data_IF_936959236564
#
_entry.id   IF_936959236564
#
_cell.length_a   1.000
_cell.length_b   1.000
_cell.length_c   1.000
_cell.angle_alpha   90.00
_cell.angle_beta   90.00
_cell.angle_gamma   90.00
#
_symmetry.space_group_name_H-M   'P 1'
#
loop_
_entity.id
_entity.type
_entity.pdbx_description
1 polymer ?
#
# COMPACT_ATOMS: atom_id res chain seq x y z
N UNK A 1 -26.76 -9.88 5.43
CA UNK A 1 -27.30 -10.75 4.16
C UNK A 1 -26.41 -11.97 4.07
N UNK A 2 -26.89 -12.94 4.36
CA UNK A 2 -26.27 -14.09 3.61
C UNK A 2 -26.27 -14.14 2.42
N UNK A 3 -25.28 -13.57 1.66
CA UNK A 3 -25.89 -13.17 0.29
C UNK A 3 -26.12 -14.84 -0.90
N UNK A 4 -27.64 -14.28 -0.84
CA UNK A 4 -28.09 -14.89 -2.24
C UNK A 4 -27.30 -15.45 -3.27
N UNK A 5 -26.66 -16.54 -2.92
CA UNK A 5 -25.97 -17.43 -4.27
C UNK A 5 -26.94 -17.69 -4.98
N UNK A 6 -27.97 -16.76 -5.95
CA UNK A 6 -28.52 -17.33 -6.89
C UNK A 6 -27.79 -17.28 -8.47
N UNK A 7 -27.22 -17.69 -8.66
CA UNK A 7 -26.69 -18.39 -9.49
C UNK A 7 -26.99 -18.88 -10.81
N UNK A 8 -27.51 -18.80 -12.06
CA UNK A 8 -27.65 -19.20 -13.08
C UNK A 8 -26.80 -19.81 -13.54
N UNK A 9 -27.56 -20.92 -14.53
CA UNK A 9 -26.72 -21.85 -15.57
C UNK A 9 -27.08 -21.73 -16.27
N UNK A 10 -26.17 -21.72 -17.88
CA UNK A 10 -26.40 -21.46 -18.77
C UNK A 10 -26.60 -23.31 -19.43
N UNK A 11 -27.11 -22.82 -20.47
CA UNK A 11 -27.59 -24.49 -20.95
C UNK A 11 -26.32 -25.19 -21.30
N UNK A 12 -25.21 -24.93 -21.74
CA UNK A 12 -23.66 -25.62 -22.08
C UNK A 12 -23.00 -25.66 -20.39
N UNK A 13 -23.85 -25.53 -19.33
CA UNK A 13 -23.34 -25.76 -17.65
C UNK A 13 -22.48 -24.79 -17.30
N UNK A 14 -22.49 -23.36 -17.86
CA UNK A 14 -21.41 -22.36 -17.04
C UNK A 14 -22.23 -21.86 -15.80
N UNK A 15 -21.77 -21.60 -14.63
CA UNK A 15 -22.22 -20.59 -13.54
C UNK A 15 -22.01 -19.17 -13.65
N UNK A 16 -22.80 -18.47 -13.15
CA UNK A 16 -22.50 -17.04 -12.81
C UNK A 16 -23.70 -16.72 -11.95
N UNK A 17 -22.63 -15.84 -11.14
CA UNK A 17 -23.25 -15.36 -9.63
C UNK A 17 -22.59 -14.19 -8.96
N UNK A 18 -23.23 -13.91 -8.34
CA UNK A 18 -22.71 -12.59 -7.47
C UNK A 18 -22.05 -12.82 -6.12
N UNK A 19 -21.09 -12.58 -5.44
CA UNK A 19 -20.01 -12.32 -4.80
C UNK A 19 -18.74 -11.83 -4.55
N UNK A 20 -18.79 -10.54 -3.42
CA UNK A 20 -17.88 -9.83 -3.83
C UNK A 20 -17.75 -9.16 -5.24
N UNK A 21 -18.08 -9.01 -6.14
CA UNK A 21 -17.81 -8.87 -7.53
C UNK A 21 -18.80 -10.08 -8.33
N UNK A 22 -18.80 -9.81 -9.65
CA UNK A 22 -19.26 -10.46 -10.78
C UNK A 22 -18.33 -12.07 -11.10
N UNK A 23 -19.11 -13.05 -10.60
CA UNK A 23 -18.36 -14.28 -11.22
C UNK A 23 -18.92 -15.65 -12.02
N UNK A 24 -18.23 -16.05 -12.86
CA UNK A 24 -18.00 -16.83 -14.24
C UNK A 24 -17.36 -18.06 -13.83
N UNK A 25 -17.86 -18.94 -13.57
CA UNK A 25 -17.52 -20.47 -13.96
C UNK A 25 -17.57 -21.50 -15.27
N UNK A 26 -17.21 -21.70 -15.94
CA UNK A 26 -17.28 -22.27 -17.03
C UNK A 26 -17.79 -23.78 -16.46
N UNK A 27 -18.28 -24.57 -17.34
CA UNK A 27 -18.99 -25.82 -17.07
C UNK A 27 -18.04 -27.29 -16.80
N UNK A 28 -17.07 -27.00 -17.28
CA UNK A 28 -15.81 -27.89 -16.60
C UNK A 28 -14.87 -27.34 -15.50
N UNK A 29 -14.92 -26.09 -14.77
CA UNK A 29 -14.26 -25.34 -13.73
C UNK A 29 -13.36 -25.14 -14.23
N UNK A 30 -12.33 -25.30 -15.64
CA UNK A 30 -11.51 -24.52 -16.01
C UNK A 30 -11.13 -23.24 -15.88
N UNK A 31 -12.05 -22.40 -16.33
CA UNK A 31 -11.83 -21.12 -16.59
C UNK A 31 -12.64 -20.14 -15.29
N UNK A 32 -11.78 -19.51 -14.68
CA UNK A 32 -12.89 -18.73 -13.31
C UNK A 32 -12.41 -17.29 -13.90
N UNK A 33 -14.14 -17.02 -13.77
CA UNK A 33 -13.49 -15.28 -14.22
C UNK A 33 -13.87 -14.50 -13.09
N UNK A 34 -13.35 -13.44 -12.33
CA UNK A 34 -14.29 -12.55 -11.53
C UNK A 34 -14.14 -11.15 -12.04
N UNK A 35 -15.19 -10.73 -11.99
CA UNK A 35 -15.16 -8.64 -12.42
C UNK A 35 -15.48 -8.27 -10.76
N UNK A 36 -14.84 -7.53 -10.39
CA UNK A 36 -14.81 -5.88 -9.53
C UNK A 36 -13.99 -5.34 -9.39
N UNK A 37 -14.09 -4.44 -8.08
CA UNK A 37 -13.33 -3.27 -8.12
C UNK A 37 -13.43 -2.75 -6.92
N UNK A 38 -12.94 -1.18 -6.99
CA UNK A 38 -12.73 -0.32 -5.47
C UNK A 38 -13.17 1.64 -6.21
N UNK A 39 -13.60 1.53 -5.10
CA UNK A 39 -14.32 3.13 -5.58
C UNK A 39 -14.03 3.52 -4.01
N UNK A 40 -13.08 4.99 -3.97
CA UNK A 40 -12.47 5.63 -3.17
C UNK A 40 -12.98 6.73 -3.68
N UNK A 41 -13.54 7.80 -2.14
CA UNK A 41 -13.97 8.96 -2.77
C UNK A 41 -13.52 10.08 -1.51
N UNK A 42 -12.37 10.95 -1.69
CA UNK A 42 -11.84 11.83 -0.49
C UNK A 42 -12.41 13.43 -0.56
N UNK A 43 -12.96 13.67 0.41
CA UNK A 43 -12.53 14.90 0.91
C UNK A 43 -12.41 15.53 2.34
N UNK A 44 -12.15 16.36 2.15
CA UNK A 44 -11.96 16.97 3.62
C UNK A 44 -11.16 18.52 3.89
N UNK A 45 -10.86 19.11 4.38
CA UNK A 45 -10.47 20.70 4.74
C UNK A 45 -8.76 20.83 4.95
N UNK A 46 -7.94 21.07 4.36
CA UNK A 46 -6.23 21.78 5.10
C UNK A 46 -6.29 23.25 5.34
N UNK A 47 -5.28 22.93 6.53
CA UNK A 47 -5.45 24.35 7.06
C UNK A 47 -4.10 24.19 7.30
N UNK A 48 -3.05 25.42 6.95
CA UNK A 48 -1.64 25.45 7.04
C UNK A 48 -1.08 26.95 7.54
N UNK A 49 0.07 26.50 8.22
CA UNK A 49 -0.07 28.29 8.94
C UNK A 49 1.16 29.20 7.49
N UNK A 50 1.46 29.89 7.76
CA UNK A 50 2.39 30.85 6.77
C UNK A 50 3.24 30.42 6.07
N UNK A 51 4.13 29.80 7.00
CA UNK A 51 5.77 29.52 5.84
C UNK A 51 4.87 28.37 4.71
N UNK A 52 3.96 27.26 5.23
CA UNK A 52 3.77 26.45 3.87
C UNK A 52 2.90 27.48 2.71
N UNK A 53 1.77 28.29 3.37
CA UNK A 53 1.21 29.25 2.17
C UNK A 53 1.96 30.10 1.33
N UNK A 54 2.96 30.40 1.57
CA UNK A 54 3.71 31.31 0.80
C UNK A 54 4.81 30.24 -0.20
N UNK A 55 5.29 29.19 0.15
CA UNK A 55 5.91 27.95 -0.80
C UNK A 55 5.02 27.24 -1.86
N UNK A 56 3.71 27.21 -1.40
CA UNK A 56 2.50 26.20 -1.77
C UNK A 56 1.35 27.25 -2.43
N UNK A 57 0.83 26.86 -3.24
CA UNK A 57 -0.06 27.72 -3.83
C UNK A 57 -1.83 26.95 -3.59
N UNK A 58 -3.25 27.49 -3.35
CA UNK A 58 -3.91 26.66 -2.86
C UNK A 58 -3.83 25.73 -2.41
N UNK A 59 -2.97 25.15 -0.94
CA UNK A 59 -2.68 24.43 0.15
C UNK A 59 -4.02 24.68 1.21
N UNK A 60 -4.81 25.31 1.06
CA UNK A 60 -5.22 25.56 2.33
C UNK A 60 -7.13 25.49 1.75
N UNK A 61 -8.08 25.09 2.58
CA UNK A 61 -9.45 24.92 1.67
C UNK A 61 -9.98 23.71 2.08
N UNK A 62 -11.61 24.03 1.59
CA UNK A 62 -12.08 22.42 1.42
C UNK A 62 -11.83 21.96 -0.13
N UNK A 63 -11.10 20.58 -0.30
CA UNK A 63 -10.82 19.92 -1.30
C UNK A 63 -11.54 18.64 -1.43
N UNK A 64 -11.32 17.74 -2.57
CA UNK A 64 -12.37 16.44 -2.78
C UNK A 64 -11.99 16.21 -4.18
N UNK A 65 -11.88 14.60 -4.14
CA UNK A 65 -11.18 14.14 -5.00
C UNK A 65 -11.59 12.30 -5.17
N UNK A 66 -11.96 12.15 -6.43
CA UNK A 66 -11.67 10.63 -6.59
C UNK A 66 -10.25 10.03 -6.52
N UNK A 67 -9.78 9.06 -5.07
CA UNK A 67 -8.68 8.98 -4.80
C UNK A 67 -8.73 7.55 -5.61
N UNK A 68 -9.16 6.82 -5.74
CA UNK A 68 -9.35 5.27 -6.95
C UNK A 68 -10.35 5.28 -6.76
N UNK A 69 -10.37 4.78 -8.65
CA UNK A 69 -11.69 4.07 -9.29
C UNK A 69 -11.38 3.04 -10.01
N UNK A 70 -11.37 1.70 -9.63
CA UNK A 70 -10.84 0.48 -10.01
C UNK A 70 -11.31 -0.68 -10.34
N UNK A 71 -11.11 -0.61 -11.82
CA UNK A 71 -11.69 -1.76 -12.37
C UNK A 71 -10.48 -3.06 -12.44
N UNK A 72 -11.24 -4.66 -11.63
CA UNK A 72 -10.43 -5.21 -11.22
C UNK A 72 -11.12 -6.52 -12.22
N UNK A 73 -10.23 -7.31 -12.90
CA UNK A 73 -11.06 -8.47 -13.95
C UNK A 73 -9.47 -8.98 -13.28
N UNK A 74 -10.02 -10.59 -12.90
CA UNK A 74 -9.05 -11.89 -11.81
C UNK A 74 -9.71 -13.16 -12.59
N UNK A 75 -8.84 -14.20 -12.70
CA UNK A 75 -9.21 -15.03 -12.61
C UNK A 75 -8.12 -16.45 -12.27
N UNK A 76 -8.73 -17.70 -12.99
CA UNK A 76 -7.80 -18.73 -13.08
C UNK A 76 -8.30 -19.29 -14.08
N UNK A 77 -6.94 -20.00 -15.04
CA UNK A 77 -6.75 -21.09 -16.08
C UNK A 77 -6.60 -22.42 -15.47
N UNK A 78 -7.88 -23.67 -15.48
CA UNK A 78 -7.15 -24.58 -14.58
C UNK A 78 -7.04 -24.43 -13.66
N UNK A 79 -6.16 -25.61 -12.22
CA UNK A 79 -6.01 -25.30 -10.91
C UNK A 79 -4.89 -24.16 -10.63
N UNK A 80 -4.00 -23.70 -11.96
CA UNK A 80 -2.61 -23.51 -10.87
C UNK A 80 -2.11 -21.96 -11.50
N UNK A 81 -3.03 -21.69 -13.00
CA UNK A 81 -2.81 -20.40 -13.69
C UNK A 81 -4.02 -19.20 -12.70
N UNK A 82 -3.19 -18.52 -12.33
CA UNK A 82 -4.21 -17.10 -11.73
C UNK A 82 -3.61 -16.22 -12.70
N UNK A 83 -4.40 -15.22 -12.87
CA UNK A 83 -4.41 -14.11 -13.54
C UNK A 83 -5.16 -12.50 -13.09
N UNK A 84 -4.46 -11.30 -13.25
CA UNK A 84 -4.71 -9.76 -12.53
C UNK A 84 -4.82 -8.80 -13.91
N UNK A 85 -5.98 -8.09 -14.20
CA UNK A 85 -5.75 -6.64 -14.81
C UNK A 85 -6.74 -5.92 -13.86
N UNK A 86 -5.74 -4.68 -13.54
CA UNK A 86 -6.21 -3.51 -12.71
C UNK A 86 -6.01 -2.52 -12.99
N UNK A 87 -7.08 -2.11 -13.56
CA UNK A 87 -7.21 -0.48 -14.21
C UNK A 87 -8.17 0.68 -13.21
N UNK A 88 -6.77 1.21 -12.93
CA UNK A 88 -7.16 2.61 -11.94
C UNK A 88 -7.92 3.88 -12.93
N UNK A 89 -8.79 4.01 -13.21
CA UNK A 89 -9.37 5.46 -13.51
C UNK A 89 -9.49 7.04 -12.94
N UNK A 90 -9.29 7.13 -11.85
CA UNK A 90 -9.07 8.17 -11.00
C UNK A 90 -7.98 8.86 -11.45
N UNK A 91 -7.16 8.37 -11.86
CA UNK A 91 -5.78 8.83 -12.20
C UNK A 91 -5.74 8.59 -13.57
N UNK A 92 -5.36 9.52 -14.58
CA UNK A 92 -5.56 9.43 -16.20
C UNK A 92 -4.39 8.30 -16.21
N UNK A 93 -4.73 7.19 -16.64
CA UNK A 93 -4.55 6.01 -17.47
C UNK A 93 -3.65 4.90 -16.85
N UNK A 94 -3.77 4.73 -15.28
CA UNK A 94 -3.05 4.12 -15.07
C UNK A 94 -3.48 2.18 -14.99
N UNK A 95 -2.52 1.51 -15.47
CA UNK A 95 -2.57 0.33 -15.12
C UNK A 95 -1.65 -0.18 -13.82
N UNK A 96 -2.50 -0.65 -13.10
CA UNK A 96 -1.61 -0.70 -11.48
C UNK A 96 -1.33 -2.49 -11.28
N UNK A 97 -1.99 -3.20 -11.67
CA UNK A 97 -1.76 -4.55 -11.83
C UNK A 97 -1.84 -5.27 -12.84
N UNK A 98 -0.78 -5.93 -13.74
CA UNK A 98 -1.11 -7.23 -14.63
C UNK A 98 -0.32 -8.24 -14.45
N UNK A 99 -0.38 -9.19 -14.83
CA UNK A 99 0.14 -10.12 -14.16
C UNK A 99 -0.52 -11.42 -14.63
N UNK A 100 0.47 -12.56 -15.10
CA UNK A 100 0.04 -13.97 -14.77
C UNK A 100 0.68 -15.08 -13.42
N UNK A 101 0.22 -15.98 -12.85
CA UNK A 101 1.13 -17.02 -12.12
C UNK A 101 0.72 -17.86 -12.35
N UNK A 102 1.41 -19.22 -11.62
CA UNK A 102 1.33 -19.94 -11.57
C UNK A 102 1.80 -21.11 -10.51
N UNK A 103 1.00 -21.62 -9.81
CA UNK A 103 1.25 -22.09 -7.96
C UNK A 103 1.65 -23.63 -7.91
N UNK A 104 1.84 -24.34 -6.96
CA UNK A 104 2.17 -25.58 -6.55
C UNK A 104 3.39 -25.85 -7.98
N UNK A 105 4.51 -24.75 -7.86
CA UNK A 105 5.83 -25.35 -7.83
C UNK A 105 6.68 -26.06 -6.73
N UNK A 106 6.78 -27.22 -7.07
CA UNK A 106 7.77 -28.25 -6.35
C UNK A 106 9.20 -26.81 -5.91
N UNK A 107 9.08 -26.75 -4.58
CA UNK A 107 9.94 -26.19 -3.45
C UNK A 107 9.77 -24.28 -3.56
N UNK A 108 9.18 -24.00 -4.50
CA UNK A 108 9.20 -22.35 -4.72
C UNK A 108 7.87 -21.44 -4.85
N UNK A 109 6.97 -23.30 -4.36
CA UNK A 109 5.92 -22.41 -4.00
C UNK A 109 4.90 -22.15 -5.10
N UNK A 110 4.71 -20.66 -5.65
CA UNK A 110 4.27 -20.04 -6.76
C UNK A 110 5.53 -19.19 -7.29
N UNK A 111 4.87 -18.92 -8.38
CA UNK A 111 5.38 -17.78 -9.59
C UNK A 111 4.90 -16.71 -10.17
N UNK A 112 5.21 -15.48 -10.29
CA UNK A 112 4.28 -14.74 -10.83
C UNK A 112 5.44 -13.44 -12.00
N UNK A 113 4.74 -13.45 -13.24
CA UNK A 113 5.28 -12.43 -14.17
C UNK A 113 4.40 -11.33 -14.30
N UNK A 114 4.99 -10.27 -14.57
CA UNK A 114 4.11 -8.77 -14.86
C UNK A 114 4.24 -7.64 -14.11
N UNK A 115 3.52 -6.98 -13.87
CA UNK A 115 3.79 -5.47 -13.44
C UNK A 115 2.87 -6.02 -12.01
N UNK A 116 3.66 -5.38 -11.12
CA UNK A 116 2.86 -6.05 -9.77
C UNK A 116 3.71 -5.23 -8.46
N UNK A 117 3.04 -5.48 -7.28
CA UNK A 117 3.47 -4.58 -5.99
C UNK A 117 5.39 -5.70 -5.59
N UNK A 118 5.85 -4.92 -5.49
CA UNK A 118 7.65 -5.38 -5.08
C UNK A 118 7.52 -5.62 -3.53
N UNK A 119 8.10 -7.31 -3.38
CA UNK A 119 7.91 -7.81 -1.95
C UNK A 119 8.50 -6.78 -1.27
N UNK A 120 7.85 -5.70 -0.40
CA UNK A 120 8.88 -4.80 0.39
C UNK A 120 7.57 -4.41 1.08
N UNK A 121 7.98 -3.69 2.50
CA UNK A 121 7.50 -3.37 3.69
C UNK A 121 5.93 -4.21 3.65
N UNK A 122 5.60 -4.11 5.14
CA UNK A 122 4.32 -4.62 5.61
C UNK A 122 2.86 -3.54 4.99
N UNK A 123 2.91 -2.51 4.99
CA UNK A 123 2.35 -1.27 4.88
C UNK A 123 2.04 -1.21 3.33
N UNK A 124 3.05 -1.11 2.70
CA UNK A 124 3.65 -0.85 0.90
C UNK A 124 3.05 -2.32 0.19
N UNK A 125 3.26 -3.67 0.91
CA UNK A 125 2.63 -4.55 0.31
C UNK A 125 1.16 -5.28 0.69
N UNK A 126 0.78 -4.64 1.48
CA UNK A 126 -0.68 -4.51 1.77
C UNK A 126 -1.80 -4.31 0.54
N UNK A 127 -3.19 -4.67 0.80
CA UNK A 127 -3.96 -3.92 -0.37
C UNK A 127 -4.13 -2.51 0.32
N UNK A 128 -4.19 -2.07 -0.46
CA UNK A 128 -5.01 -0.52 -0.68
C UNK A 128 -6.01 -0.14 0.41
N UNK A 129 -7.20 -1.14 0.28
CA UNK A 129 -8.23 -1.26 0.82
C UNK A 129 -8.31 -1.60 2.22
N UNK A 130 -7.01 -2.26 2.82
CA UNK A 130 -6.91 -3.08 3.90
C UNK A 130 -6.17 -2.39 4.96
N UNK A 131 -5.32 -1.17 4.45
CA UNK A 131 -4.63 -0.07 5.56
C UNK A 131 -6.06 0.37 6.67
N UNK A 132 -4.90 0.54 7.55
CA UNK A 132 -6.18 1.20 8.52
C UNK A 132 -6.34 2.93 8.37
N UNK A 133 -5.09 3.51 8.15
CA UNK A 133 -5.20 4.87 8.08
C UNK A 133 -5.54 5.25 6.62
N UNK A 134 -6.64 6.59 6.36
CA UNK A 134 -6.04 6.85 4.28
C UNK A 134 -5.11 6.61 3.44
N UNK A 135 -4.11 7.10 4.22
CA UNK A 135 -3.06 7.01 2.80
C UNK A 135 -1.58 6.48 4.18
N UNK A 136 -0.51 5.95 3.32
CA UNK A 136 0.64 5.24 3.82
C UNK A 136 1.39 5.90 4.81
N UNK A 137 2.09 5.32 5.65
CA UNK A 137 3.35 6.12 6.32
C UNK A 137 3.93 7.22 5.46
N UNK A 138 4.71 8.24 6.59
CA UNK A 138 5.71 8.88 5.69
C UNK A 138 6.75 7.83 4.44
N UNK A 139 7.39 7.24 5.85
CA UNK A 139 8.75 6.53 4.86
C UNK A 139 8.37 5.51 4.33
N UNK A 140 6.40 4.95 4.24
CA UNK A 140 6.32 3.82 3.51
C UNK A 140 6.16 4.54 2.68
N UNK A 141 5.93 6.01 2.14
CA UNK A 141 5.53 6.63 0.53
C UNK A 141 6.78 7.00 0.15
N UNK A 142 7.72 7.57 0.65
CA UNK A 142 8.92 7.61 0.41
C UNK A 142 10.26 6.11 -0.43
N UNK A 143 9.77 5.53 0.22
CA UNK A 143 10.95 3.97 0.58
C UNK A 143 9.94 3.18 -0.24
N UNK A 144 9.18 2.89 -0.67
CA UNK A 144 8.48 1.75 -1.16
C UNK A 144 8.49 1.74 -2.39
N UNK A 145 9.00 0.89 -2.76
CA UNK A 145 9.56 0.79 -4.62
C UNK A 145 8.51 0.41 -5.47
N UNK A 146 7.26 0.42 -4.93
CA UNK A 146 5.93 0.75 -5.66
C UNK A 146 5.75 -0.74 -6.44
N UNK A 147 5.29 -0.65 -7.58
CA UNK A 147 4.99 -2.09 -8.79
C UNK A 147 5.86 -1.74 -9.82
N UNK A 148 6.34 -2.89 -10.27
CA UNK A 148 7.30 -2.85 -11.13
C UNK A 148 7.15 -3.67 -11.84
N UNK A 149 7.84 -4.23 -13.59
CA UNK A 149 7.35 -5.37 -13.98
C UNK A 149 8.31 -6.38 -13.60
N UNK A 150 8.18 -7.71 -13.22
CA UNK A 150 9.13 -8.47 -12.94
C UNK A 150 8.71 -9.88 -12.97
N UNK A 151 9.60 -10.22 -12.04
CA UNK A 151 9.21 -12.02 -11.81
C UNK A 151 9.51 -12.10 -10.48
N UNK A 152 8.66 -12.67 -9.19
CA UNK A 152 8.37 -12.84 -8.64
C UNK A 152 7.58 -14.13 -7.94
N UNK A 153 8.85 -14.71 -7.60
CA UNK A 153 8.47 -16.31 -6.31
C UNK A 153 7.88 -16.00 -5.01
N UNK A 154 7.47 -17.02 -4.39
CA UNK A 154 7.23 -16.72 -3.41
C UNK A 154 6.25 -18.08 -2.84
N UNK A 155 6.71 -18.10 -1.22
CA UNK A 155 5.95 -19.84 -0.89
C UNK A 155 5.68 -19.65 0.62
N UNK A 156 4.83 -20.28 1.56
CA UNK A 156 5.08 -20.45 2.84
C UNK A 156 5.87 -21.56 3.86
N UNK A 157 6.03 -21.88 4.96
CA UNK A 157 7.05 -22.68 5.54
C UNK A 157 5.78 -22.98 6.70
N UNK A 158 6.76 -23.80 7.49
CA UNK A 158 6.25 -24.19 9.35
C UNK A 158 4.57 -23.95 9.42
N UNK A 159 3.84 -24.37 9.06
CA UNK A 159 2.16 -24.49 8.69
C UNK A 159 1.81 -23.06 8.29
N UNK A 160 3.07 -22.64 7.23
CA UNK A 160 2.18 -21.15 7.07
C UNK A 160 2.52 -19.91 8.06
N UNK A 161 3.12 -20.22 9.44
CA UNK A 161 4.31 -19.57 10.29
C UNK A 161 5.19 -18.88 9.43
N UNK A 162 5.76 -19.59 8.49
CA UNK A 162 6.55 -18.46 8.10
C UNK A 162 6.28 -18.09 6.14
N UNK A 163 6.46 -17.06 5.90
CA UNK A 163 6.65 -16.82 4.18
C UNK A 163 7.76 -16.05 3.88
N UNK A 164 8.22 -16.36 2.63
CA UNK A 164 8.90 -15.88 2.06
C UNK A 164 8.79 -15.09 0.49
N UNK A 165 9.42 -14.63 0.06
CA UNK A 165 9.16 -13.57 -1.51
C UNK A 165 10.66 -13.14 -1.55
N UNK A 166 10.51 -13.55 -3.11
CA UNK A 166 11.83 -13.21 -4.01
C UNK A 166 11.42 -12.47 -5.09
N UNK A 167 11.79 -11.58 -5.50
CA UNK A 167 11.62 -10.90 -7.14
C UNK A 167 13.05 -10.69 -7.72
N UNK A 168 12.78 -10.38 -9.19
CA UNK A 168 13.77 -9.85 -10.00
C UNK A 168 12.80 -8.69 -10.78
N UNK A 169 12.98 -7.51 -10.82
CA UNK A 169 12.12 -6.64 -11.28
C UNK A 169 13.33 -5.31 -11.72
N UNK A 170 12.33 -5.05 -12.95
CA UNK A 170 12.86 -3.88 -13.98
C UNK A 170 12.54 -2.57 -13.12
N UNK A 171 13.14 -1.29 -13.14
CA UNK A 171 12.79 -0.35 -13.06
C UNK A 171 12.33 0.76 -13.60
N UNK A 172 11.45 1.65 -13.31
CA UNK A 172 10.88 2.79 -14.05
C UNK A 172 10.94 3.88 -13.23
N UNK A 173 11.26 4.72 -13.40
CA UNK A 173 11.69 6.11 -12.35
C UNK A 173 12.01 5.78 -11.32
N UNK A 174 11.43 6.95 -10.89
CA UNK A 174 11.46 7.35 -8.62
C UNK A 174 10.64 6.24 -7.95
N UNK A 175 10.65 6.07 -6.96
CA UNK A 175 9.95 5.13 -5.91
C UNK A 175 8.29 5.83 -6.30
N UNK A 176 8.13 7.60 -5.97
CA UNK A 176 7.10 8.01 -5.64
C UNK A 176 6.39 7.75 -6.83
N UNK A 177 6.64 7.90 -8.41
CA UNK A 177 6.26 8.16 -9.24
C UNK A 177 6.05 6.61 -9.95
N UNK A 178 4.45 6.47 -9.68
CA UNK A 178 4.11 4.97 -10.02
C UNK A 178 4.02 5.31 -11.74
N UNK A 179 5.12 4.74 -12.41
CA UNK A 179 4.85 4.74 -13.58
C UNK A 179 3.62 3.77 -14.59
N UNK A 180 3.39 3.92 -15.11
CA UNK A 180 2.00 3.13 -16.11
C UNK A 180 2.98 1.64 -16.44
N UNK A 181 1.93 0.46 -16.92
CA UNK A 181 2.72 -0.67 -17.07
C UNK A 181 2.96 -0.29 -18.64
N UNK A 182 2.73 0.61 -19.30
CA UNK A 182 3.32 1.25 -20.47
C UNK A 182 4.98 1.64 -20.56
N UNK A 183 4.93 2.59 -19.76
CA UNK A 183 6.25 3.05 -19.17
C UNK A 183 7.57 2.39 -19.76
N UNK A 184 7.24 1.07 -19.51
CA UNK A 184 8.80 -0.19 -19.67
C UNK A 184 8.62 -0.32 -21.05
N UNK A 185 8.08 -0.18 -21.91
CA UNK A 185 7.82 -0.24 -23.48
C UNK A 185 8.94 0.98 -24.00
N UNK A 186 9.55 1.82 -23.51
CA UNK A 186 10.47 2.05 -24.36
C UNK A 186 11.78 2.78 -23.51
N UNK A 187 11.73 2.56 -22.06
CA UNK A 187 13.21 2.39 -21.43
C UNK A 187 12.83 1.74 -20.50
N UNK A 188 14.39 0.89 -19.77
CA UNK A 188 14.21 0.12 -18.44
C UNK A 188 15.66 1.22 -18.02
N UNK A 189 15.04 1.92 -16.65
CA UNK A 189 16.42 2.63 -16.20
C UNK A 189 17.49 2.22 -15.38
N UNK A 190 17.00 1.15 -15.23
CA UNK A 190 17.56 -0.19 -13.71
C UNK A 190 17.14 -1.39 -13.76
N UNK A 191 17.32 -2.30 -12.67
CA UNK A 191 16.69 -3.87 -12.48
C UNK A 191 17.50 -3.72 -11.03
N UNK A 192 16.17 -4.41 -10.44
CA UNK A 192 16.87 -4.58 -8.71
C UNK A 192 16.15 -6.08 -8.55
N UNK A 193 17.29 -6.69 -7.54
CA UNK A 193 16.65 -7.94 -6.71
C UNK A 193 15.84 -7.27 -5.12
N UNK A 194 14.39 -7.91 -4.88
CA UNK A 194 13.81 -7.60 -3.64
C UNK A 194 13.48 -9.38 -3.03
N UNK A 195 14.06 -9.39 -1.63
CA UNK A 195 13.55 -10.11 -0.71
C UNK A 195 12.56 -9.85 0.52
N UNK A 196 11.65 -10.37 0.78
CA UNK A 196 10.98 -10.15 2.26
C UNK A 196 10.33 -11.58 2.76
N UNK A 197 11.17 -11.69 3.93
CA UNK A 197 10.64 -12.90 4.76
C UNK A 197 9.95 -12.61 6.26
N UNK A 198 8.77 -13.42 6.57
CA UNK A 198 8.40 -12.99 7.45
C UNK A 198 7.90 -13.92 8.64
N UNK A 199 7.43 -13.39 9.69
CA UNK A 199 7.54 -14.73 10.86
C UNK A 199 6.41 -14.57 11.88
N UNK A 200 5.64 -15.95 12.24
CA UNK A 200 4.59 -15.98 13.25
C UNK A 200 5.31 -16.73 14.56
N UNK A 201 6.09 -15.91 14.79
CA UNK A 201 6.30 -16.78 16.19
C UNK A 201 5.08 -16.81 17.32
N UNK A 202 4.15 -16.00 16.81
CA UNK A 202 2.62 -16.38 17.61
C UNK A 202 1.45 -16.59 16.76
N UNK A 203 0.90 -17.38 16.66
CA UNK A 203 -0.45 -17.31 15.90
C UNK A 203 -1.75 -17.82 16.77
N UNK A 204 -2.71 -17.76 17.50
CA UNK A 204 -3.55 -18.11 18.25
C UNK A 204 -4.61 -17.73 17.25
N UNK A 205 -5.94 -18.54 17.78
CA UNK A 205 -7.08 -17.95 17.65
C UNK A 205 -7.82 -17.07 16.41
N UNK A 206 -6.98 -17.88 15.31
CA UNK A 206 -7.47 -17.36 14.06
C UNK A 206 -7.22 -16.10 13.59
N UNK A 207 -5.60 -15.13 14.78
CA UNK A 207 -5.16 -14.64 14.52
C UNK A 207 -5.24 -13.68 15.70
N UNK A 208 -6.08 -13.62 16.65
CA UNK A 208 -6.59 -12.68 17.93
C UNK A 208 -5.30 -12.93 18.56
N UNK A 209 -4.52 -13.37 18.40
CA UNK A 209 -3.35 -13.43 19.18
C UNK A 209 -2.62 -13.45 18.79
N UNK A 210 -1.83 -12.70 18.01
CA UNK A 210 -0.60 -12.80 17.02
C UNK A 210 0.80 -12.22 17.24
N UNK A 211 1.71 -12.08 16.82
CA UNK A 211 2.99 -11.44 16.54
C UNK A 211 3.42 -11.75 15.23
N UNK A 212 3.99 -10.78 14.57
CA UNK A 212 4.34 -10.81 13.26
C UNK A 212 5.51 -10.22 13.11
N UNK A 213 6.44 -10.42 12.78
CA UNK A 213 8.28 -10.04 12.68
C UNK A 213 8.43 -10.02 11.33
N UNK A 214 8.93 -8.89 10.66
CA UNK A 214 9.55 -9.09 8.99
C UNK A 214 10.73 -8.43 8.61
N UNK A 215 11.47 -8.75 7.93
CA UNK A 215 12.55 -8.05 7.03
C UNK A 215 12.26 -8.00 5.72
N UNK A 216 12.78 -6.88 5.32
CA UNK A 216 12.90 -6.50 3.64
C UNK A 216 13.74 -5.82 3.09
N UNK A 217 14.66 -6.82 2.35
CA UNK A 217 15.65 -6.08 1.52
C UNK A 217 15.56 -5.87 -0.41
N UNK A 218 15.81 -4.52 -0.55
CA UNK A 218 15.74 -4.31 -2.00
C UNK A 218 17.87 -3.87 -2.20
N UNK A 219 17.75 -4.42 -3.43
CA UNK A 219 18.87 -3.94 -3.94
C UNK A 219 18.63 -3.36 -5.55
N UNK A 220 18.78 -2.13 -5.60
CA UNK A 220 18.52 -1.49 -7.51
C UNK A 220 20.04 -0.97 -7.93
N UNK A 221 20.27 -1.63 -9.04
CA UNK A 221 21.36 -1.02 -10.32
C UNK A 221 20.45 0.17 -11.03
N UNK A 222 21.17 1.18 -10.79
CA UNK A 222 20.57 2.34 -11.98
C UNK A 222 21.59 2.38 -12.53
N UNK A 223 21.06 3.34 -13.90
CA UNK A 223 21.81 4.33 -15.10
C UNK A 223 22.21 5.40 -14.43
N UNK A 224 23.46 5.85 -14.26
CA UNK A 224 23.58 7.19 -13.75
C UNK A 224 24.13 8.19 -14.71
N UNK A 225 23.41 7.56 -16.18
CA UNK A 225 24.39 8.60 -17.17
C UNK A 225 22.80 8.78 -17.63
N UNK A 226 21.93 8.46 -17.22
CA UNK A 226 20.07 9.00 -17.93
C UNK A 226 19.60 9.75 -16.70
N UNK A 227 18.87 10.89 -17.61
CA UNK A 227 18.48 11.95 -16.70
C UNK A 227 17.37 11.65 -15.99
N UNK A 228 16.58 11.07 -16.98
CA UNK A 228 15.23 9.97 -16.20
C UNK A 228 15.15 8.65 -15.15
N UNK A 229 16.94 8.68 -15.26
CA UNK A 229 16.74 7.22 -14.24
C UNK A 229 17.36 7.54 -12.81
N UNK A 230 17.56 8.89 -12.57
CA UNK A 230 18.02 9.70 -11.25
C UNK A 230 16.97 9.35 -10.34
N UNK A 231 17.24 8.95 -8.83
CA UNK A 231 16.69 9.11 -7.66
C UNK A 231 16.04 10.10 -7.10
N UNK A 232 14.83 10.35 -6.67
CA UNK A 232 14.15 10.84 -6.39
C UNK A 232 12.92 10.14 -4.74
N UNK A 233 13.04 10.45 -3.90
CA UNK A 233 12.40 10.72 -2.91
C UNK A 233 11.88 11.26 -2.14
N UNK A 234 10.40 11.23 -1.66
CA UNK A 234 9.32 12.31 -1.28
C UNK A 234 8.03 11.86 -0.46
N UNK A 235 7.70 12.85 0.31
CA UNK A 235 6.81 12.44 0.44
C UNK A 235 5.73 13.51 0.70
N UNK A 236 3.55 13.18 0.97
CA UNK A 236 2.83 14.10 1.11
C UNK A 236 2.85 13.44 2.61
N UNK A 237 1.78 15.13 3.42
CA UNK A 237 1.67 14.78 4.93
C UNK A 237 0.62 14.04 4.79
N UNK A 238 0.54 12.70 4.47
CA UNK A 238 -0.53 11.69 5.11
C UNK A 238 -1.56 11.78 4.35
N UNK A 239 -1.48 12.76 3.45
CA UNK A 239 -3.06 12.82 2.43
C UNK A 239 -2.92 13.44 1.15
N UNK A 240 -3.51 13.11 0.38
CA UNK A 240 -4.07 13.37 -1.24
C UNK A 240 -5.12 14.18 -1.18
N UNK A 241 -5.04 15.15 -0.33
CA UNK A 241 -5.88 16.70 -0.83
C UNK A 241 -5.07 17.60 -1.13
N UNK A 242 -4.14 16.99 -1.29
CA UNK A 242 -3.14 18.14 -1.96
C UNK A 242 -1.61 17.37 -2.59
N UNK A 243 -1.34 17.93 -3.69
CA UNK A 243 -0.23 17.03 -4.49
C UNK A 243 1.06 17.27 -4.37
N UNK A 244 0.98 18.32 -3.50
CA UNK A 244 2.60 19.08 -2.84
C UNK A 244 3.01 18.37 -1.85
N UNK A 245 4.92 17.98 -2.01
CA UNK A 245 5.30 17.25 -1.20
C UNK A 245 6.21 18.13 -0.37
N UNK A 246 6.48 17.21 1.16
CA UNK A 246 6.81 18.62 2.32
C UNK A 246 8.02 18.00 2.34
N UNK A 247 8.82 17.00 2.02
CA UNK A 247 9.69 16.49 1.90
C UNK A 247 9.88 16.07 0.59
N UNK A 248 10.88 16.06 0.13
CA UNK A 248 11.92 15.92 -1.19
C UNK A 248 13.20 16.18 -1.53
N UNK A 249 13.92 15.01 -1.40
CA UNK A 249 15.46 15.12 -1.87
C UNK A 249 15.84 15.92 -3.18
N UNK A 250 14.67 16.18 -4.28
CA UNK A 250 15.00 16.72 -5.89
C UNK A 250 15.52 15.30 -6.33
N UNK A 251 16.04 15.63 -7.74
CA UNK A 251 16.83 14.55 -8.58
C UNK A 251 18.15 14.55 -8.55
N UNK A 252 18.69 13.18 -8.29
CA UNK A 252 19.97 13.19 -8.05
C UNK A 252 20.88 11.96 -9.05
N UNK A 253 21.65 11.95 -9.33
CA UNK A 253 22.51 10.20 -9.71
C UNK A 253 22.79 9.15 -9.05
N UNK A 254 22.70 8.46 -8.67
CA UNK A 254 23.08 7.39 -7.89
C UNK A 254 23.10 5.86 -8.97
N UNK A 255 24.28 5.07 -8.91
CA UNK A 255 24.61 3.84 -9.69
C UNK A 255 23.83 2.49 -8.76
N UNK A 256 23.37 2.87 -7.43
CA UNK A 256 22.77 2.07 -6.95
C UNK A 256 22.23 2.02 -5.60
N UNK A 257 21.40 1.59 -5.38
CA UNK A 257 20.59 1.75 -3.62
C UNK A 257 20.18 0.40 -3.13
N UNK A 258 20.65 0.52 -1.58
CA UNK A 258 20.17 -0.89 -0.65
C UNK A 258 19.25 0.14 0.09
N UNK A 259 17.97 -0.87 -0.07
CA UNK A 259 16.82 -0.59 0.83
C UNK A 259 16.64 -1.47 1.87
N UNK A 260 16.52 -1.32 3.27
CA UNK A 260 16.13 -2.33 4.52
C UNK A 260 15.26 -1.70 5.35
N UNK A 261 14.25 -2.72 5.05
CA UNK A 261 12.99 -2.67 6.13
C UNK A 261 13.10 -3.40 7.21
N UNK A 262 11.97 -2.92 8.23
CA UNK A 262 12.13 -4.04 9.24
C UNK A 262 10.69 -3.92 9.92
N UNK A 263 10.12 -5.02 10.22
CA UNK A 263 8.39 -4.94 10.21
C UNK A 263 8.20 -6.22 11.55
N UNK A 264 7.64 -5.15 12.39
CA UNK A 264 6.55 -5.55 13.64
C UNK A 264 5.50 -4.98 13.95
N UNK A 265 4.75 -6.18 14.78
CA UNK A 265 2.71 -6.12 15.02
C UNK A 265 2.97 -6.95 16.04
N UNK A 266 1.50 -6.80 16.35
CA UNK A 266 1.37 -7.89 17.39
C UNK A 266 -0.57 -7.73 17.48
N UNK A 267 -1.13 -8.12 17.67
CA UNK A 267 -2.98 -7.96 18.03
C UNK A 267 -3.17 -8.76 18.90
N UNK A 268 -3.63 -8.20 19.75
CA UNK A 268 -4.32 -9.32 20.90
C UNK A 268 -5.82 -8.41 21.18
N UNK A 269 -6.35 -9.76 20.86
CA UNK A 269 -8.30 -9.31 20.95
C UNK A 269 -8.00 -7.90 20.18
N UNK A 270 -9.63 -7.19 19.92
CA UNK A 270 -9.44 -6.13 19.58
C UNK A 270 -8.33 -4.86 19.39
N UNK A 271 -7.29 -5.00 20.25
CA UNK A 271 -6.19 -4.13 20.38
C UNK A 271 -4.69 -4.73 19.03
N UNK A 272 -4.06 -3.54 18.60
CA UNK A 272 -3.28 -4.16 17.61
C UNK A 272 -2.22 -2.73 17.40
N UNK A 273 -1.18 -3.10 17.24
CA UNK A 273 0.02 -1.92 17.00
C UNK A 273 0.65 -2.83 15.81
N UNK A 274 1.25 -2.06 14.83
CA UNK A 274 2.00 -2.18 13.96
C UNK A 274 3.31 -1.04 14.03
N UNK A 275 4.68 -1.58 13.38
CA UNK A 275 5.48 -0.13 13.17
C UNK A 275 6.68 -0.99 12.43
N UNK A 276 6.97 -0.39 11.38
CA UNK A 276 8.16 -0.13 10.26
C UNK A 276 9.73 0.68 10.56
N UNK A 277 10.48 0.05 10.31
CA UNK A 277 11.61 1.45 10.55
C UNK A 277 12.26 0.88 9.17
N UNK A 278 12.93 2.12 8.46
CA UNK A 278 13.62 1.91 6.84
C UNK A 278 14.90 2.50 7.08
N UNK A 279 15.57 2.07 6.52
CA UNK A 279 17.47 2.68 6.02
C UNK A 279 17.05 2.55 4.23
N UNK A 280 17.87 3.46 4.08
CA UNK A 280 18.03 3.77 2.98
C UNK A 280 19.67 4.48 1.85
N UNK A 281 20.30 3.43 1.90
CA UNK A 281 21.83 3.67 1.34
C UNK A 281 21.53 4.16 -0.30
N UNK A 282 22.56 5.22 -0.71
CA UNK A 282 22.50 5.17 -2.25
C UNK A 282 23.92 5.27 -2.35
N UNK A 283 23.97 5.20 -3.84
CA UNK A 283 25.88 4.97 -3.93
C UNK A 283 26.08 6.15 -5.05
N UNK A 284 26.23 7.26 -4.42
CA UNK A 284 25.94 8.45 -5.50
C UNK A 284 27.07 9.58 -4.80
N UNK A 285 28.25 8.90 -5.49
CA UNK A 285 29.39 9.49 -5.51
C UNK A 285 29.47 11.06 -5.63
N UNK A 286 28.81 11.82 -6.52
CA UNK A 286 27.97 13.40 -6.93
C UNK A 286 27.78 14.10 -5.70
N UNK A 287 26.96 13.36 -4.50
CA UNK A 287 26.80 13.93 -3.78
C UNK A 287 26.10 13.40 -2.54
N UNK A 288 28.07 12.60 -2.33
CA UNK A 288 27.98 11.82 -0.94
C UNK A 288 27.97 11.00 -0.31
N UNK A 289 27.00 9.74 -0.97
CA UNK A 289 26.59 8.81 -0.67
C UNK A 289 25.27 8.92 0.47
N UNK A 290 24.38 9.83 0.16
CA UNK A 290 23.61 9.63 0.96
C UNK A 290 23.39 8.47 1.38
N UNK A 291 22.67 8.87 2.94
CA UNK A 291 21.43 8.14 3.64
C UNK A 291 20.50 8.63 4.33
N UNK A 292 19.77 7.96 3.92
CA UNK A 292 17.85 7.99 4.28
C UNK A 292 17.24 7.59 5.41
N UNK A 293 16.28 7.81 6.22
CA UNK A 293 15.52 6.69 6.96
C UNK A 293 14.58 7.45 7.76
N UNK A 294 13.75 6.35 7.80
CA UNK A 294 12.34 6.85 8.36
C UNK A 294 11.42 5.93 8.90
N UNK A 295 10.68 6.27 10.19
CA UNK A 295 9.74 4.94 10.85
C UNK A 295 8.34 5.25 11.07
N UNK A 296 7.23 4.32 11.31
CA UNK A 296 6.16 4.90 11.74
C UNK A 296 6.09 3.87 13.17
N UNK A 297 5.15 4.21 13.55
CA UNK A 297 4.52 3.04 14.79
C UNK A 297 3.13 4.14 14.86
N UNK A 298 1.80 3.04 14.87
CA UNK A 298 0.58 3.31 15.07
C UNK A 298 -0.12 2.12 16.14
N UNK A 299 -1.10 2.09 16.94
CA UNK A 299 -1.89 1.18 17.81
C UNK A 299 -3.24 1.57 17.01
N UNK A 300 -4.19 0.61 17.11
CA UNK A 300 -5.78 0.43 17.33
C UNK A 300 -6.51 -0.06 18.15
N UNK A 301 -7.89 0.22 18.05
CA UNK A 301 -8.39 -0.59 18.88
C UNK A 301 -9.87 -0.66 18.52
N UNK A 302 -10.34 -1.63 17.90
CA UNK A 302 -11.34 -2.27 17.56
C UNK A 302 -12.91 -2.02 19.01
N UNK A 303 -13.36 -0.75 18.65
CA UNK A 303 -14.28 -0.42 20.05
C UNK A 303 -15.84 -1.48 19.56
N UNK A 304 -15.87 -2.10 19.12
CA UNK A 304 -16.96 -2.69 18.92
C UNK A 304 -16.43 -4.61 18.90
N UNK A 305 -15.18 -4.61 19.52
CA UNK A 305 -14.75 -5.78 19.70
C UNK A 305 -14.03 -6.83 18.86
N UNK A 306 -14.16 -6.38 17.27
CA UNK A 306 -13.59 -7.30 16.36
C UNK A 306 -11.48 -7.08 16.46
N UNK A 307 -11.55 -8.00 15.65
CA UNK A 307 -9.63 -8.05 15.49
C UNK A 307 -9.36 -8.15 13.83
N UNK A 308 -8.13 -7.27 13.76
CA UNK A 308 -7.94 -7.75 12.50
C UNK A 308 -7.42 -8.70 11.59
N UNK A 309 -7.98 -8.50 10.36
CA UNK A 309 -8.19 -10.17 9.78
C UNK A 309 -6.15 -10.16 9.20
N UNK A 310 -5.74 -11.67 8.94
CA UNK A 310 -4.33 -11.58 8.53
C UNK A 310 -4.42 -12.67 7.56
N UNK A 311 -3.36 -12.41 6.37
CA UNK A 311 -3.44 -13.23 5.50
C UNK A 311 -1.79 -13.89 5.61
N UNK A 312 -1.86 -15.54 6.02
CA UNK A 312 -0.29 -16.04 6.35
C UNK A 312 0.50 -15.83 5.21
N UNK A 313 -0.55 -16.13 3.85
CA UNK A 313 0.12 -16.96 2.69
C UNK A 313 0.74 -15.83 2.37
N UNK A 314 0.72 -14.24 2.85
CA UNK A 314 1.20 -13.30 1.68
C UNK A 314 2.00 -12.48 3.25
N UNK A 315 1.86 -12.75 4.38
CA UNK A 315 2.35 -12.28 5.71
C UNK A 315 1.98 -10.47 5.75
N UNK A 316 0.92 -10.38 5.43
CA UNK A 316 0.25 -8.97 5.63
C UNK A 316 -1.08 -9.20 6.57
N UNK A 317 -1.86 -7.87 6.66
CA UNK A 317 -2.75 -8.03 7.59
C UNK A 317 -3.93 -7.61 6.64
N UNK A 318 -4.88 -7.82 6.77
CA UNK A 318 -6.19 -7.71 5.90
C UNK A 318 -7.46 -6.12 6.82
N UNK A 319 -8.35 -6.03 6.20
CA UNK A 319 -9.32 -5.27 6.96
C UNK A 319 -10.20 -5.40 7.47
N UNK A 320 -10.44 -5.20 9.01
CA UNK A 320 -11.27 -5.86 10.34
C UNK A 320 -12.82 -6.41 9.23
N UNK A 321 -13.20 -6.79 9.60
CA UNK A 321 -14.32 -8.08 9.25
C UNK A 321 -15.90 -7.71 10.28
N UNK A 322 -16.59 -6.56 10.09
CA UNK A 322 -17.72 -6.14 11.06
C UNK A 322 -18.62 -8.11 11.32
N UNK A 323 -18.62 -8.13 12.71
CA UNK A 323 -19.44 -9.38 13.51
C UNK A 323 -20.82 -8.93 12.71
N UNK A 324 -21.52 -7.99 12.97
CA UNK A 324 -22.58 -7.34 11.85
C UNK A 324 -22.70 -6.64 11.33
N UNK A 325 -23.24 -6.51 10.22
CA UNK A 325 -23.48 -5.68 9.19
C UNK A 325 -24.07 -4.15 9.46
N UNK A 326 -23.63 -3.13 9.01
CA UNK A 326 -24.64 -1.64 9.54
C UNK A 326 -25.92 -2.17 8.74
N UNK A 327 -27.31 -1.65 9.72
CA UNK A 327 -28.35 -1.48 9.09
C UNK A 327 -29.29 -0.57 9.90
N UNK A 328 -29.61 0.26 8.70
CA UNK A 328 -30.93 1.30 9.22
C UNK A 328 -31.60 0.66 10.60
N UNK A 329 -32.44 -0.23 10.54
CA UNK A 329 -33.79 -0.40 10.60
C UNK A 329 -33.50 -1.88 11.62
N UNK A 330 -32.16 -2.30 11.86
CA UNK A 330 -31.85 -3.52 13.14
C UNK A 330 -30.65 -2.85 13.78
N UNK A 331 -30.12 -3.62 14.97
CA UNK A 331 -29.51 -3.27 16.08
C UNK A 331 -27.99 -3.62 15.42
N UNK A 332 -28.23 -3.60 14.24
CA UNK A 332 -26.46 -3.92 13.44
C UNK A 332 -25.99 -2.15 13.86
N UNK A 333 -24.74 -2.02 14.14
CA UNK A 333 -23.75 -1.35 13.86
C UNK A 333 -22.28 -1.12 12.87
N UNK A 334 -22.19 -2.20 12.54
CA UNK A 334 -20.95 -2.57 11.56
C UNK A 334 -19.80 -2.59 12.86
N UNK A 335 -18.56 -2.41 12.02
CA UNK A 335 -17.90 -2.60 13.49
C UNK A 335 -17.03 -1.07 13.54
N UNK A 336 -16.29 -0.35 14.56
CA UNK A 336 -15.71 0.76 14.84
C UNK A 336 -14.19 0.53 15.57
N UNK A 337 -13.31 1.29 14.46
CA UNK A 337 -11.82 1.55 15.15
C UNK A 337 -11.37 2.70 15.08
N UNK A 338 -10.87 3.36 16.57
CA UNK A 338 -10.14 3.95 16.95
C UNK A 338 -8.44 3.63 16.61
N UNK A 339 -7.66 4.48 15.94
CA UNK A 339 -6.63 4.49 15.52
C UNK A 339 -5.54 5.83 15.61
N UNK A 340 -4.31 5.77 16.32
CA UNK A 340 -3.65 6.84 16.23
C UNK A 340 -2.10 6.39 15.83
N UNK A 341 -1.11 7.00 14.88
CA UNK A 341 -0.33 6.78 14.31
C UNK A 341 0.98 8.30 14.41
N UNK A 342 2.43 8.10 14.96
CA UNK A 342 3.40 8.69 14.67
C UNK A 342 4.03 7.80 13.36
N UNK A 343 4.34 8.91 12.53
CA UNK A 343 5.27 8.76 11.21
C UNK A 343 6.24 9.73 11.32
N UNK A 344 7.75 9.12 10.83
CA UNK A 344 8.89 10.11 10.88
C UNK A 344 9.54 9.87 9.34
N UNK A 345 10.10 10.87 8.80
CA UNK A 345 11.06 10.54 7.52
C UNK A 345 12.03 11.65 7.65
N UNK A 346 13.53 11.20 7.21
CA UNK A 346 14.48 11.83 7.24
C UNK A 346 15.08 12.31 5.87
N UNK A 347 14.76 13.26 5.06
CA UNK A 347 15.86 13.29 3.71
C UNK A 347 16.60 14.37 3.77
N UNK A 348 17.42 14.73 4.56
CA UNK A 348 18.68 15.25 4.52
C UNK A 348 19.99 14.12 4.35
N UNK A 349 20.89 14.66 4.13
CA UNK A 349 21.64 13.54 4.05
C UNK A 349 23.10 14.44 3.52
N UNK A 350 24.47 14.55 3.77
CA UNK A 350 25.29 14.87 3.11
C UNK A 350 24.75 16.23 1.91
N UNK A 351 25.00 16.42 1.35
CA UNK A 351 24.54 17.51 0.03
C UNK A 351 23.09 17.32 -0.24
N UNK A 352 22.56 16.75 0.32
CA UNK A 352 20.74 16.64 0.24
C UNK A 352 20.36 17.20 1.30
N UNK A 353 19.30 18.09 0.83
CA UNK A 353 18.45 18.88 1.79
C UNK A 353 17.06 18.90 1.59
N UNK A 354 16.79 17.60 1.71
CA UNK A 354 15.34 16.91 1.22
C UNK A 354 14.40 17.26 2.35
N UNK A 355 14.93 17.34 3.37
CA UNK A 355 13.54 18.29 4.45
C UNK A 355 13.63 16.88 5.57
N UNK A 356 12.84 17.23 6.62
CA UNK A 356 12.54 16.21 7.72
C UNK A 356 10.72 16.42 7.80
N UNK A 357 10.10 15.20 7.43
CA UNK A 357 8.77 15.46 8.21
C UNK A 357 8.12 14.45 9.73
N UNK A 358 7.39 15.23 10.68
CA UNK A 358 6.85 14.40 11.57
C UNK A 358 5.42 14.73 11.47
N UNK A 359 4.50 13.61 11.01
CA UNK A 359 2.95 13.69 11.06
C UNK A 359 2.46 12.66 12.33
N UNK A 360 1.40 13.51 12.85
CA UNK A 360 0.75 12.65 14.19
C UNK A 360 -0.68 12.65 13.56
N UNK A 361 -1.05 11.34 13.35
CA UNK A 361 -2.50 10.83 12.70
C UNK A 361 -3.57 10.27 13.47
N UNK A 362 -4.89 10.82 13.95
CA UNK A 362 -5.59 10.17 14.80
C UNK A 362 -6.66 9.77 13.01
N UNK A 363 -7.71 8.45 13.88
CA UNK A 363 -8.31 7.74 12.27
C UNK A 363 -9.50 7.07 13.63
N UNK A 364 -10.75 7.40 12.77
CA UNK A 364 -11.84 6.66 13.09
C UNK A 364 -12.60 6.38 12.00
N UNK A 365 -12.40 4.92 11.80
CA UNK A 365 -12.83 3.96 10.71
C UNK A 365 -14.27 2.80 11.26
N UNK A 366 -15.15 3.53 10.34
CA UNK A 366 -16.33 2.78 10.49
C UNK A 366 -16.68 1.56 9.57
N UNK A 367 -16.56 0.38 9.22
CA UNK A 367 -16.45 -0.83 8.72
C UNK A 367 -18.15 -1.01 8.57
N UNK A 368 -19.23 -0.49 7.76
CA UNK A 368 -20.77 -0.76 7.66
C UNK A 368 -20.64 -2.32 7.02
N UNK A 369 -20.05 -2.92 6.76
CA UNK A 369 -19.82 -4.16 6.53
C UNK A 369 -18.47 -4.67 5.87
N UNK A 370 -18.28 -5.59 5.21
CA UNK A 370 -17.24 -6.28 4.70
C UNK A 370 -16.91 -5.46 3.58
N UNK A 371 -17.54 -4.69 2.53
CA UNK A 371 -17.30 -4.18 1.82
C UNK A 371 -16.87 -2.80 2.14
N UNK A 372 -17.81 -2.13 2.29
CA UNK A 372 -17.89 -0.33 2.59
C UNK A 372 -17.41 -0.10 4.07
N UNK A 373 -16.48 0.69 3.83
CA UNK A 373 -16.24 1.83 5.38
C UNK A 373 -16.47 3.10 5.02
N UNK A 374 -16.71 4.11 5.81
CA UNK A 374 -16.52 5.40 6.11
C UNK A 374 -15.07 5.65 7.28
N UNK A 375 -14.24 6.14 6.65
CA UNK A 375 -12.57 6.33 7.66
C UNK A 375 -12.87 8.56 7.58
N UNK A 376 -12.00 8.52 8.73
CA UNK A 376 -11.89 9.82 9.39
C UNK A 376 -10.42 9.91 9.85
N UNK A 377 -9.57 10.92 8.98
CA UNK A 377 -8.01 11.48 9.63
C UNK A 377 -8.40 12.52 9.85
N UNK A 378 -7.43 12.58 10.74
CA UNK A 378 -6.98 14.36 11.29
C UNK A 378 -5.35 14.28 11.17
N UNK A 379 -4.56 14.43 10.42
CA UNK A 379 -3.39 14.95 10.15
C UNK A 379 -3.03 16.10 10.95
N UNK A 380 -1.87 16.25 11.44
CA UNK A 380 -1.14 16.91 11.92
C UNK A 380 0.45 16.65 11.50
N UNK A 381 0.82 17.83 10.49
CA UNK A 381 2.18 17.40 9.78
C UNK A 381 2.43 18.83 9.97
N UNK A 382 4.29 18.30 10.59
CA UNK A 382 5.04 19.27 10.70
C UNK A 382 6.59 19.55 9.94
N UNK A 383 6.85 19.69 9.38
CA UNK A 383 7.94 19.97 8.05
C UNK A 383 9.28 20.60 9.44
N UNK A 384 10.44 20.31 9.20
CA UNK A 384 12.06 20.89 9.26
C UNK A 384 12.75 20.35 8.71
N UNK A 385 14.21 21.05 9.02
CA UNK A 385 15.26 21.29 8.35
C UNK A 385 15.07 21.29 6.84
N UNK A 386 14.37 22.13 6.36
CA UNK A 386 13.64 22.58 4.93
C UNK A 386 14.24 24.04 4.65
N UNK A 387 15.36 23.85 3.73
CA UNK A 387 15.40 25.21 2.84
C UNK A 387 15.54 25.86 2.16
N UNK A 388 14.72 24.78 1.05
CA UNK A 388 14.29 25.15 -0.39
C UNK A 388 13.21 23.73 -0.72
N UNK A 389 11.94 24.08 -1.07
CA UNK A 389 12.05 26.03 -0.72
C UNK A 389 11.79 25.99 0.85
N UNK A 390 11.83 27.21 1.26
CA UNK A 390 12.10 27.85 2.78
C UNK A 390 10.59 27.44 4.11
N UNK A 391 10.83 26.13 4.11
CA UNK A 391 9.43 25.77 4.85
C UNK A 391 9.45 25.20 6.14
N UNK A 392 11.09 25.39 6.53
CA UNK A 392 11.07 24.66 7.73
C UNK A 392 9.79 25.44 8.81
N UNK A 393 10.02 24.59 9.56
CA UNK A 393 8.81 25.21 10.79
C UNK A 393 7.19 24.88 10.12
N UNK A 394 7.22 24.90 8.81
CA UNK A 394 5.65 24.23 7.98
C UNK A 394 4.78 23.62 8.80
N UNK A 395 3.45 23.94 9.41
CA UNK A 395 2.66 22.94 10.08
C UNK A 395 1.27 23.16 9.07
N UNK A 396 0.88 22.00 8.86
CA UNK A 396 -0.43 21.46 8.03
C UNK A 396 -1.15 21.14 8.91
N UNK A 397 -3.04 20.91 9.14
CA UNK A 397 -3.19 20.05 9.65
C UNK A 397 -4.53 20.22 9.03
N UNK A 398 -5.05 18.79 9.06
CA UNK A 398 -5.76 18.66 7.53
C UNK A 398 -6.87 17.11 8.32
N UNK A 399 -8.46 17.68 8.05
CA UNK A 399 -9.56 16.93 8.54
C UNK A 399 -9.81 16.29 7.49
N UNK A 400 -9.94 14.67 7.00
CA UNK A 400 -10.23 14.07 5.98
C UNK A 400 -11.08 12.68 5.89
N UNK A 401 -11.84 12.84 5.15
CA UNK A 401 -13.07 11.91 4.77
C UNK A 401 -13.20 10.66 3.95
N UNK A 402 -13.03 9.93 4.00
CA UNK A 402 -13.01 8.65 2.82
C UNK A 402 -14.39 7.99 3.01
N UNK A 403 -15.00 7.60 1.55
CA UNK A 403 -15.97 7.02 1.63
C UNK A 403 -14.92 5.85 0.69
N UNK A 404 -15.45 4.27 1.24
CA UNK A 404 -14.47 3.36 0.46
C UNK A 404 -16.05 2.29 -0.19
N UNK A 405 -15.32 1.80 -1.46
CA UNK A 405 -16.82 0.79 -1.43
C UNK A 405 -15.62 -0.22 -2.38
N UNK A 406 -15.87 -2.20 -1.95
CA UNK A 406 -14.55 -2.54 -2.54
C UNK A 406 -15.83 -4.02 -2.85
N UNK A 407 -15.81 -4.26 -3.88
CA UNK A 407 -16.49 -5.59 -5.15
C UNK A 407 -15.23 -6.80 -5.44
#
# INVERSE_FOLDING_TARGET
MKGLETGFRDPIGSRYYFKDGFRMESAGGNLKIKIGGEARLDGGYMGANDTLKRAFTDLTGWKGNFRELKLRLSGSIYENWKYQLDIDFANVRQIKDIWISYGKIPFLGNAKAGHTKVPFSLEGFMSNADRTFMETALPVEAFFPGRNIGVLCWNTALKERLTWAAGYFLLSGSFSDVAGATDYLSDTFGSGVNLRVTGLPRYEDDGKNLLHLGFSYSHQLRDDTRADSQLKLRAHPESRLTNDTFVNTGQFYTQAVDLFGYEAALVRGPFSVQGELFHIFANAESVGDPRFWGFYVYGSYCLTGEHRGYDRSKGVFKSVTPREDFHFTSDGWGALEAAFRISYVDLNSRSIQGGKEADLTAGLNWYLNGNTRVEFNYVHARVMDRDDPPIDGGIANIFQVRFQYKL
#
